data_IF_119768031323
#
_entry.id   IF_119768031323
#
_cell.length_a   1.000
_cell.length_b   1.000
_cell.length_c   1.000
_cell.angle_alpha   90.00
_cell.angle_beta   90.00
_cell.angle_gamma   90.00
#
_symmetry.space_group_name_H-M   'P 1'
#
loop_
_entity.id
_entity.type
_entity.pdbx_description
1 polymer ?
#
# COMPACT_ATOMS: atom_id res chain seq x y z
N UNK A 1 37.64 -16.66 -47.71
CA UNK A 1 35.91 -16.82 -47.42
C UNK A 1 35.20 -16.20 -47.15
N UNK A 2 34.38 -15.24 -47.22
CA UNK A 2 33.26 -14.73 -46.34
C UNK A 2 33.58 -13.70 -45.25
N UNK A 3 33.37 -12.65 -45.83
CA UNK A 3 32.82 -11.58 -44.95
C UNK A 3 30.87 -11.02 -44.85
N UNK A 4 30.47 -11.14 -44.28
CA UNK A 4 29.03 -10.58 -44.01
C UNK A 4 28.90 -9.58 -43.08
N UNK A 5 28.81 -8.50 -43.69
CA UNK A 5 27.88 -7.04 -42.90
C UNK A 5 26.21 -7.20 -42.97
N UNK A 6 25.64 -7.17 -41.60
CA UNK A 6 24.53 -7.05 -41.39
C UNK A 6 24.01 -5.74 -41.02
N UNK A 7 23.72 -4.59 -42.48
CA UNK A 7 23.07 -3.55 -41.94
C UNK A 7 21.70 -3.39 -41.58
N UNK A 8 21.00 -3.26 -40.66
CA UNK A 8 19.72 -2.58 -40.42
C UNK A 8 19.08 -1.32 -40.03
N UNK A 9 19.00 -0.55 -41.29
CA UNK A 9 17.85 0.30 -41.46
C UNK A 9 16.56 -0.24 -41.10
N UNK A 10 16.25 0.64 -40.43
CA UNK A 10 14.56 0.68 -39.93
C UNK A 10 14.44 2.64 -40.20
N UNK A 11 13.83 2.96 -41.15
CA UNK A 11 12.53 3.70 -41.47
C UNK A 11 11.14 3.62 -40.24
N UNK A 12 11.00 4.86 -39.86
CA UNK A 12 9.57 4.66 -39.50
C UNK A 12 9.36 6.18 -38.76
N UNK A 13 8.32 6.77 -39.78
CA UNK A 13 7.52 7.38 -40.44
C UNK A 13 6.71 7.54 -39.27
N UNK A 14 5.98 8.87 -39.54
CA UNK A 14 4.68 9.64 -38.70
C UNK A 14 4.47 9.46 -36.90
N UNK A 15 4.35 10.32 -36.13
CA UNK A 15 2.84 11.69 -36.51
C UNK A 15 2.42 12.75 -35.98
N UNK A 16 2.39 13.19 -37.28
CA UNK A 16 1.91 14.59 -37.51
C UNK A 16 0.59 14.85 -36.68
N UNK A 17 -0.14 15.54 -36.02
CA UNK A 17 -1.85 16.31 -35.81
C UNK A 17 -2.04 16.32 -34.28
N UNK A 18 -2.03 17.56 -34.11
CA UNK A 18 -3.45 18.53 -34.62
C UNK A 18 -4.36 18.22 -32.90
N UNK A 19 -4.08 19.36 -32.34
CA UNK A 19 -5.29 19.93 -31.76
C UNK A 19 -5.13 21.29 -31.06
N UNK A 20 -6.13 22.24 -32.00
CA UNK A 20 -6.63 23.52 -31.96
C UNK A 20 -7.35 23.80 -30.68
N UNK A 21 -6.87 25.00 -29.89
CA UNK A 21 -8.31 25.85 -29.77
C UNK A 21 -8.89 25.88 -28.16
N UNK A 22 -8.51 26.37 -27.16
CA UNK A 22 -9.56 26.94 -25.93
C UNK A 22 -9.16 28.43 -25.91
N UNK A 23 -9.85 29.29 -26.99
CA UNK A 23 -11.20 29.76 -25.99
C UNK A 23 -10.63 31.00 -25.12
N UNK A 24 -11.04 31.83 -25.29
CA UNK A 24 -11.10 33.51 -24.54
C UNK A 24 -12.04 33.15 -23.80
N UNK A 25 -12.37 33.31 -22.54
CA UNK A 25 -13.50 34.01 -21.70
C UNK A 25 -13.38 34.71 -20.88
N UNK A 26 -13.67 36.10 -21.23
CA UNK A 26 -14.22 37.09 -20.43
C UNK A 26 -13.98 37.52 -18.77
N UNK A 27 -13.62 37.81 -18.18
CA UNK A 27 -13.76 37.58 -16.69
C UNK A 27 -14.48 39.36 -16.24
N UNK A 28 -15.49 39.30 -16.32
CA UNK A 28 -16.46 40.78 -16.13
C UNK A 28 -17.48 40.37 -15.58
N UNK A 29 -17.93 40.23 -13.87
CA UNK A 29 -19.40 41.28 -13.65
C UNK A 29 -18.67 41.30 -12.19
N UNK A 30 -19.08 42.11 -11.77
CA UNK A 30 -19.14 42.76 -9.83
C UNK A 30 -20.84 42.25 -10.22
N UNK A 31 -21.44 42.09 -8.64
CA UNK A 31 -22.44 41.80 -8.24
C UNK A 31 -22.94 41.76 -6.81
N UNK A 32 -22.66 42.67 -5.99
CA UNK A 32 -23.11 42.23 -3.97
C UNK A 32 -24.58 42.40 -4.62
N UNK A 33 -25.69 41.34 -3.86
CA UNK A 33 -26.17 41.74 -2.51
C UNK A 33 -26.75 40.57 -2.28
N UNK A 34 -26.86 40.34 -0.83
CA UNK A 34 -27.59 39.68 0.24
C UNK A 34 -29.19 40.49 0.59
N UNK A 35 -29.75 39.11 0.45
CA UNK A 35 -30.49 39.53 1.80
C UNK A 35 -30.82 38.66 2.28
N UNK A 36 -31.00 39.32 4.05
CA UNK A 36 -31.08 38.72 5.00
C UNK A 36 -32.29 37.60 5.30
N UNK A 37 -32.08 36.54 5.80
CA UNK A 37 -33.24 35.45 5.45
C UNK A 37 -33.10 34.54 7.03
N UNK A 38 -33.84 35.01 8.11
CA UNK A 38 -34.03 34.35 9.73
C UNK A 38 -34.54 32.74 9.47
N UNK A 39 -33.75 31.94 9.94
CA UNK A 39 -33.93 30.67 10.05
C UNK A 39 -34.02 30.37 11.88
N UNK A 40 -34.60 30.65 12.41
CA UNK A 40 -34.64 30.70 13.83
C UNK A 40 -35.38 28.48 13.82
N UNK A 41 -35.09 28.27 15.07
CA UNK A 41 -35.20 26.67 15.72
C UNK A 41 -35.01 25.04 14.91
N UNK A 42 -33.87 24.74 15.71
CA UNK A 42 -33.52 23.77 15.74
C UNK A 42 -32.39 22.52 16.27
N UNK A 43 -32.31 23.55 17.70
CA UNK A 43 -31.32 22.88 18.58
C UNK A 43 -31.71 21.96 19.33
N UNK A 44 -31.56 20.55 18.30
CA UNK A 44 -31.88 19.27 19.24
C UNK A 44 -30.90 19.38 20.44
N UNK A 45 -31.58 18.85 21.66
CA UNK A 45 -30.39 18.34 22.67
C UNK A 45 -29.47 17.05 22.37
N UNK A 46 -28.29 17.17 22.27
CA UNK A 46 -27.57 16.31 22.23
C UNK A 46 -27.39 15.73 23.17
N UNK A 47 -27.83 14.21 23.16
CA UNK A 47 -28.34 13.40 24.32
C UNK A 47 -27.26 12.64 24.47
N UNK A 48 -25.72 13.07 24.61
CA UNK A 48 -24.51 12.35 25.30
C UNK A 48 -24.67 11.26 26.47
N UNK A 49 -25.53 10.61 26.20
CA UNK A 49 -25.50 9.20 26.91
C UNK A 49 -23.84 8.80 27.07
N UNK A 50 -23.18 9.32 27.96
CA UNK A 50 -21.80 8.85 28.09
C UNK A 50 -21.97 7.08 28.60
N UNK A 51 -22.25 6.37 27.53
CA UNK A 51 -22.20 5.07 27.93
C UNK A 51 -20.97 4.85 28.65
N UNK A 52 -21.29 3.69 29.81
CA UNK A 52 -20.34 3.09 30.78
C UNK A 52 -19.20 2.45 29.87
N UNK A 53 -18.48 2.93 29.29
CA UNK A 53 -17.07 1.90 28.53
C UNK A 53 -16.93 0.55 29.09
N UNK A 54 -18.03 -0.50 28.98
CA UNK A 54 -17.76 -2.03 29.03
C UNK A 54 -16.23 -1.89 28.73
N UNK A 55 -15.73 -2.92 29.94
CA UNK A 55 -14.36 -3.88 29.58
C UNK A 55 -14.58 -4.60 28.25
N UNK A 56 -13.86 -4.38 27.26
CA UNK A 56 -13.56 -5.32 26.05
C UNK A 56 -12.88 -6.33 26.09
N UNK A 57 -13.86 -7.26 25.74
CA UNK A 57 -13.29 -9.21 25.19
C UNK A 57 -12.36 -8.94 24.47
N UNK A 58 -11.25 -10.02 24.56
CA UNK A 58 -9.83 -9.84 24.15
C UNK A 58 -10.53 -10.13 22.66
N UNK A 59 -11.52 -10.69 22.16
CA UNK A 59 -11.89 -10.45 20.57
C UNK A 59 -12.06 -9.56 20.08
N UNK A 60 -12.63 -8.12 20.53
CA UNK A 60 -12.60 -7.06 20.41
C UNK A 60 -11.40 -6.25 20.12
N UNK A 61 -10.53 -6.76 20.45
CA UNK A 61 -8.88 -6.35 20.23
C UNK A 61 -8.60 -7.00 19.00
N UNK A 62 -8.89 -7.90 18.15
CA UNK A 62 -8.67 -8.35 16.53
C UNK A 62 -9.01 -7.51 15.80
N UNK A 63 -7.73 -7.03 15.31
CA UNK A 63 -7.50 -5.94 14.29
C UNK A 63 -7.24 -6.60 12.94
N UNK A 64 -8.24 -6.94 11.86
CA UNK A 64 -8.12 -7.43 11.36
C UNK A 64 -7.01 -7.11 9.80
N UNK A 65 -6.65 -6.14 9.26
CA UNK A 65 -6.00 -5.54 8.90
C UNK A 65 -4.52 -5.66 9.27
N UNK A 66 -3.94 -5.82 10.52
CA UNK A 66 -2.48 -6.45 10.64
C UNK A 66 -2.52 -7.76 10.46
N UNK A 67 -3.14 -8.71 10.80
CA UNK A 67 -3.14 -9.74 10.72
C UNK A 67 -3.44 -10.12 9.26
N UNK A 68 -3.83 -9.51 8.25
CA UNK A 68 -3.82 -9.79 6.68
C UNK A 68 -1.98 -9.17 6.50
N UNK A 69 -2.05 -8.09 7.01
CA UNK A 69 -0.70 -7.76 6.62
C UNK A 69 0.43 -9.28 6.94
N UNK A 70 0.32 -9.28 8.29
CA UNK A 70 1.36 -10.28 8.91
C UNK A 70 1.23 -11.17 7.55
N UNK A 71 -0.03 -12.09 7.30
CA UNK A 71 0.03 -13.24 6.53
C UNK A 71 0.64 -12.86 5.26
N UNK A 72 0.78 -11.61 4.94
CA UNK A 72 1.83 -11.42 3.43
C UNK A 72 2.99 -11.48 3.66
N UNK A 73 3.65 -10.85 4.91
CA UNK A 73 4.95 -10.98 5.76
C UNK A 73 5.16 -12.71 5.73
N UNK A 74 4.80 -13.34 6.57
CA UNK A 74 4.50 -15.46 6.45
C UNK A 74 4.76 -15.53 5.00
N UNK A 75 3.71 -15.40 3.82
CA UNK A 75 4.32 -15.43 2.76
C UNK A 75 5.58 -14.93 1.66
N UNK A 76 6.78 -14.54 2.55
CA UNK A 76 7.55 -14.12 1.50
C UNK A 76 8.44 -15.21 2.09
N UNK A 77 8.39 -15.83 3.24
CA UNK A 77 8.62 -17.12 3.88
C UNK A 77 9.47 -18.21 3.28
N UNK A 78 7.96 -18.71 2.24
CA UNK A 78 7.79 -19.51 1.49
C UNK A 78 8.79 -20.93 1.70
N UNK A 79 9.83 -21.45 0.53
CA UNK A 79 10.62 -22.82 0.43
C UNK A 79 11.98 -22.00 0.54
N UNK A 80 12.92 -21.98 1.40
CA UNK A 80 13.76 -21.73 1.75
C UNK A 80 14.11 -19.95 1.10
N UNK A 81 13.70 -18.85 1.75
CA UNK A 81 13.32 -17.96 1.59
C UNK A 81 13.73 -17.44 -0.15
N UNK A 82 13.38 -17.61 -0.69
CA UNK A 82 13.27 -17.57 -2.31
C UNK A 82 12.55 -16.06 -2.58
N UNK A 83 12.81 -15.40 -3.61
CA UNK A 83 12.48 -13.78 -3.95
C UNK A 83 10.80 -14.95 -4.62
N UNK A 84 9.85 -13.59 -3.79
CA UNK A 84 8.72 -13.90 -4.33
C UNK A 84 7.68 -13.13 -5.41
N UNK A 85 7.27 -13.39 -6.25
CA UNK A 85 6.74 -12.31 -7.44
C UNK A 85 5.52 -12.46 -6.71
N UNK A 86 4.26 -11.01 -7.12
CA UNK A 86 3.32 -10.56 -6.36
C UNK A 86 2.12 -11.59 -6.37
N UNK A 87 2.54 -12.45 -7.61
CA UNK A 87 1.70 -13.33 -8.12
C UNK A 87 1.76 -14.18 -7.16
N UNK A 88 2.81 -14.78 -6.42
CA UNK A 88 3.34 -15.75 -5.75
C UNK A 88 2.96 -15.58 -4.45
N UNK A 89 2.88 -14.08 -4.34
CA UNK A 89 2.03 -13.49 -2.61
C UNK A 89 0.74 -14.04 -2.82
N UNK A 90 0.11 -13.16 -3.99
CA UNK A 90 -1.34 -13.67 -3.79
C UNK A 90 -1.86 -14.71 -4.11
N UNK A 91 -1.28 -15.50 -4.93
CA UNK A 91 -1.36 -17.78 -4.59
C UNK A 91 -1.38 -18.05 -3.22
N UNK A 92 -0.58 -17.05 -2.70
CA UNK A 92 0.05 -17.79 -1.02
C UNK A 92 -1.13 -17.29 0.08
N UNK A 93 -1.86 -16.30 -0.13
CA UNK A 93 -2.48 -15.78 0.95
C UNK A 93 -3.91 -15.66 0.28
N UNK A 94 -4.52 -15.71 -0.46
CA UNK A 94 -5.46 -15.98 -0.99
C UNK A 94 -6.10 -14.30 -1.26
N UNK A 95 -5.21 -13.27 -0.95
CA UNK A 95 -5.57 -11.81 -0.64
C UNK A 95 -5.68 -11.12 -2.60
N UNK A 96 -6.26 -10.15 -2.49
CA UNK A 96 -6.22 -9.12 -3.82
C UNK A 96 -4.82 -8.59 -4.32
N UNK A 97 -4.44 -8.64 -5.83
CA UNK A 97 -3.38 -8.37 -5.98
C UNK A 97 -3.05 -6.88 -5.55
N UNK A 98 -4.29 -5.57 -5.39
CA UNK A 98 -4.10 -4.78 -5.04
C UNK A 98 -3.67 -4.46 -3.44
N UNK A 99 -4.50 -5.47 -2.33
CA UNK A 99 -4.12 -5.63 -1.42
C UNK A 99 -2.60 -6.10 -0.91
N UNK A 100 -2.36 -7.24 -2.14
CA UNK A 100 -0.55 -7.63 -1.48
C UNK A 100 0.44 -6.48 -1.64
N UNK A 101 -0.17 -5.95 -2.66
CA UNK A 101 1.21 -4.60 -3.55
C UNK A 101 1.24 -3.89 -2.22
N UNK A 102 -0.08 -2.88 -1.66
CA UNK A 102 0.24 -1.92 -0.92
C UNK A 102 0.73 -2.84 0.66
N UNK A 103 0.14 -4.03 0.61
CA UNK A 103 0.95 -4.41 2.05
C UNK A 103 2.39 -4.66 1.93
N UNK A 104 2.59 -5.11 1.03
CA UNK A 104 4.70 -5.20 0.87
C UNK A 104 5.01 -3.91 0.41
N UNK A 105 4.32 -2.92 0.59
CA UNK A 105 5.02 -1.72 0.13
C UNK A 105 5.32 -0.82 1.66
N UNK A 106 4.12 -1.27 2.50
CA UNK A 106 4.24 -0.71 3.86
C UNK A 106 4.93 -1.88 4.78
N UNK A 107 4.94 -3.07 4.21
CA UNK A 107 6.65 -3.39 4.88
C UNK A 107 7.61 -3.29 4.44
N UNK A 108 7.97 -3.07 3.20
CA UNK A 108 9.53 -2.50 3.10
C UNK A 108 9.28 -1.27 3.39
N UNK A 109 8.55 -0.27 3.77
CA UNK A 109 8.82 0.95 4.48
C UNK A 109 9.34 0.97 5.74
N UNK A 110 8.25 -0.08 6.34
CA UNK A 110 8.49 -0.83 7.99
C UNK A 110 9.80 -1.18 8.05
N UNK A 111 10.62 -1.61 7.08
CA UNK A 111 12.14 -2.46 6.87
C UNK A 111 11.71 -4.23 7.29
N UNK A 112 10.47 -4.72 7.04
CA UNK A 112 10.07 -5.61 7.09
C UNK A 112 10.07 -6.79 5.83
N UNK A 113 10.41 -6.31 4.88
CA UNK A 113 10.30 -6.19 3.48
C UNK A 113 11.26 -5.91 2.28
N UNK A 114 11.69 -6.76 1.77
CA UNK A 114 12.57 -5.70 0.83
C UNK A 114 12.26 -6.08 -0.80
N UNK A 115 12.34 -5.42 -1.85
CA UNK A 115 12.02 -5.29 -3.07
C UNK A 115 13.89 -5.94 -3.82
N UNK A 116 13.69 -7.07 -4.76
CA UNK A 116 14.66 -7.18 -5.48
C UNK A 116 14.59 -7.43 -7.21
N UNK A 117 15.41 -7.52 -7.65
CA UNK A 117 15.26 -7.88 -9.41
C UNK A 117 14.22 -8.85 -9.42
N UNK A 118 14.40 -9.99 -8.89
CA UNK A 118 13.57 -10.97 -8.85
C UNK A 118 12.30 -10.95 -7.87
N UNK A 119 11.93 -10.90 -7.15
CA UNK A 119 10.84 -9.77 -6.44
C UNK A 119 10.76 -9.77 -5.06
N UNK A 120 10.34 -10.22 -4.20
CA UNK A 120 9.84 -9.77 -2.64
C UNK A 120 10.49 -10.80 -2.01
N UNK A 121 11.42 -10.64 -0.96
CA UNK A 121 12.44 -11.02 0.08
C UNK A 121 12.00 -10.49 1.47
N UNK A 122 12.01 -11.23 2.83
CA UNK A 122 12.12 -10.44 3.81
C UNK A 122 13.05 -9.78 4.00
N UNK A 123 12.82 -8.61 4.99
CA UNK A 123 13.73 -7.46 5.15
C UNK A 123 14.84 -7.49 6.11
N UNK A 124 15.67 -6.86 6.33
CA UNK A 124 16.96 -7.11 7.21
C UNK A 124 16.66 -6.81 8.85
N UNK A 125 15.22 -5.83 8.87
CA UNK A 125 14.99 -5.63 10.18
C UNK A 125 14.47 -6.71 10.46
N UNK A 126 13.35 -7.79 10.11
CA UNK A 126 13.08 -8.61 10.67
C UNK A 126 14.00 -10.01 10.98
N UNK A 127 15.07 -10.07 9.62
CA UNK A 127 16.43 -11.07 10.44
C UNK A 127 16.56 -10.49 11.19
N UNK A 128 17.18 -9.43 12.07
CA UNK A 128 17.67 -9.09 13.29
C UNK A 128 16.84 -9.29 14.40
N UNK A 129 15.40 -8.89 14.37
CA UNK A 129 14.74 -8.97 15.31
C UNK A 129 14.45 -10.36 15.39
N UNK A 130 14.83 -11.79 14.93
CA UNK A 130 14.16 -13.48 14.85
C UNK A 130 15.50 -13.86 15.20
N UNK A 131 17.14 -13.22 15.12
CA UNK A 131 18.01 -13.69 15.33
C UNK A 131 18.39 -13.14 17.02
N UNK A 132 17.88 -11.76 17.33
CA UNK A 132 17.73 -11.28 18.72
C UNK A 132 16.55 -12.40 19.48
N UNK A 133 15.75 -12.85 18.91
CA UNK A 133 14.79 -13.63 20.19
C UNK A 133 15.32 -14.77 20.11
N UNK A 134 15.93 -15.51 19.07
CA UNK A 134 16.55 -16.74 19.04
C UNK A 134 17.50 -16.89 20.13
N UNK A 135 18.81 -15.80 20.14
CA UNK A 135 19.78 -15.76 21.13
C UNK A 135 19.32 -15.56 22.96
N UNK A 136 18.26 -14.92 22.81
CA UNK A 136 17.49 -14.92 24.43
C UNK A 136 16.92 -16.26 24.61
N UNK A 137 15.85 -16.75 23.57
CA UNK A 137 15.69 -17.54 24.16
C UNK A 137 17.11 -19.31 24.51
N UNK A 138 18.12 -19.14 24.08
CA UNK A 138 18.98 -20.00 23.78
C UNK A 138 19.33 -19.71 25.64
N UNK A 139 19.93 -18.55 25.82
CA UNK A 139 20.64 -18.52 27.75
C UNK A 139 19.36 -18.66 28.48
N UNK A 140 18.17 -18.76 28.53
CA UNK A 140 17.00 -18.64 29.30
C UNK A 140 16.95 -20.28 29.86
N UNK A 141 17.44 -21.31 28.57
CA UNK A 141 17.43 -22.65 28.99
C UNK A 141 18.58 -23.68 29.45
N UNK A 142 19.66 -22.84 29.58
CA UNK A 142 21.19 -22.81 30.39
C UNK A 142 21.16 -22.84 31.62
N UNK A 143 19.62 -22.05 32.18
CA UNK A 143 20.13 -22.14 34.06
C UNK A 143 18.48 -22.89 34.33
#
# INVERSE_FOLDING_TARGET
MRNEPLAHKTNSTATENDERRTERVDAGREGSSSPVGEIAKGLRPRKTAKAKRGEREEKDYVMETPQKVLKVLEALEGRAFEPASINRVVQRTGFTQSFCRSALITLKQAGYAQRTLDGWIVGPKLARFASRITAHSYRQNEN
#
